data_IF_692753451970
#
_entry.id   IF_692753451970
#
_cell.length_a   1.000
_cell.length_b   1.000
_cell.length_c   1.000
_cell.angle_alpha   90.00
_cell.angle_beta   90.00
_cell.angle_gamma   90.00
#
_symmetry.space_group_name_H-M   'P 1'
#
loop_
_entity.id
_entity.type
_entity.pdbx_description
1 polymer ?
#
# COMPACT_ATOMS: atom_id res chain seq x y z
N UNK A 1 -21.63 -16.81 -9.68
CA UNK A 1 -20.65 -16.14 -8.98
C UNK A 1 -20.95 -14.57 -9.16
N UNK A 2 -20.36 -13.59 -8.06
CA UNK A 2 -20.28 -12.22 -8.19
C UNK A 2 -19.25 -11.45 -9.18
N UNK A 3 -19.45 -10.92 -9.62
CA UNK A 3 -18.76 -10.30 -10.33
C UNK A 3 -17.12 -9.30 -9.09
N UNK A 4 -16.08 -9.22 -10.25
CA UNK A 4 -15.12 -8.51 -9.58
C UNK A 4 -14.77 -6.98 -9.96
N UNK A 5 -14.70 -6.23 -9.30
CA UNK A 5 -14.48 -4.75 -10.11
C UNK A 5 -13.45 -3.91 -9.94
N UNK A 6 -12.56 -2.97 -10.55
CA UNK A 6 -12.00 -2.33 -10.20
C UNK A 6 -12.35 -1.08 -9.79
N UNK A 7 -12.47 -0.40 -8.70
CA UNK A 7 -12.97 1.04 -8.38
C UNK A 7 -12.38 2.10 -8.36
N UNK A 8 -11.37 1.79 -8.03
CA UNK A 8 -9.81 2.80 -7.90
C UNK A 8 -8.71 2.43 -8.51
N UNK A 9 -8.11 3.26 -8.99
CA UNK A 9 -6.39 2.58 -9.46
C UNK A 9 -5.30 3.95 -9.26
N UNK A 10 -4.65 3.98 -8.39
CA UNK A 10 -3.59 4.99 -8.65
C UNK A 10 -2.06 4.90 -8.45
N UNK A 11 -1.17 5.31 -8.31
CA UNK A 11 0.41 5.28 -7.91
C UNK A 11 1.05 6.39 -7.97
N UNK A 12 1.79 6.21 -7.26
CA UNK A 12 3.37 7.58 -6.83
C UNK A 12 3.76 7.87 -8.32
N UNK A 13 4.76 8.97 -9.19
CA UNK A 13 5.13 9.23 -9.51
C UNK A 13 6.50 7.99 -9.66
N UNK A 14 7.62 7.54 -10.21
CA UNK A 14 8.85 6.72 -9.92
C UNK A 14 10.21 7.49 -10.63
N UNK A 15 10.60 7.80 -9.42
CA UNK A 15 12.09 8.23 -8.87
C UNK A 15 12.89 7.16 -9.67
N UNK A 16 14.14 8.28 -9.87
CA UNK A 16 15.28 7.98 -10.25
C UNK A 16 16.07 7.07 -8.88
N UNK A 17 17.01 6.17 -9.38
CA UNK A 17 17.69 5.40 -8.15
C UNK A 17 18.53 6.67 -7.36
N UNK A 18 18.29 6.95 -6.00
CA UNK A 18 18.93 7.83 -5.22
C UNK A 18 18.60 9.34 -5.56
N UNK A 19 17.49 9.70 -6.01
CA UNK A 19 16.94 10.83 -6.81
C UNK A 19 16.24 11.24 -5.61
N UNK A 20 14.80 11.86 -6.52
CA UNK A 20 13.71 13.01 -5.53
C UNK A 20 13.58 12.21 -4.34
N UNK A 21 13.05 10.82 -4.71
CA UNK A 21 12.14 10.15 -3.50
C UNK A 21 12.96 9.49 -2.51
N UNK A 22 14.23 9.68 -2.67
CA UNK A 22 15.55 9.14 -1.79
C UNK A 22 15.25 8.69 -0.32
N UNK A 23 14.81 10.23 0.27
CA UNK A 23 13.83 10.63 1.72
C UNK A 23 13.07 9.70 2.25
N UNK A 24 11.87 8.64 1.20
CA UNK A 24 10.92 8.52 1.71
C UNK A 24 11.00 6.96 1.42
N UNK A 25 10.98 6.23 2.70
CA UNK A 25 10.78 4.87 2.82
C UNK A 25 10.21 3.97 1.89
N UNK A 26 10.24 2.38 1.34
CA UNK A 26 9.25 2.06 0.76
C UNK A 26 7.51 2.27 1.05
N UNK A 27 7.99 1.46 2.75
CA UNK A 27 6.87 1.91 3.39
C UNK A 27 6.15 3.19 3.36
N UNK A 28 6.50 3.88 3.44
CA UNK A 28 5.81 5.41 3.70
C UNK A 28 5.42 5.71 2.11
N UNK A 29 5.98 5.48 0.94
CA UNK A 29 5.56 5.56 -0.64
C UNK A 29 3.89 4.77 -0.69
N UNK A 30 4.34 3.27 0.07
CA UNK A 30 2.96 2.47 -0.15
C UNK A 30 1.89 2.95 0.71
N UNK A 31 2.53 3.51 1.92
CA UNK A 31 1.11 4.58 2.73
C UNK A 31 0.27 5.51 2.12
N UNK A 32 0.89 6.52 1.27
CA UNK A 32 0.67 7.69 -0.20
C UNK A 32 -0.66 6.60 -0.47
N UNK A 33 -0.02 5.50 -1.44
CA UNK A 33 -0.87 5.04 -2.42
C UNK A 33 -2.15 4.28 -1.68
N UNK A 34 -2.32 3.82 -0.73
CA UNK A 34 -3.03 2.80 -0.04
C UNK A 34 -4.49 4.36 0.37
N UNK A 35 -3.70 5.55 1.20
CA UNK A 35 -4.64 6.84 1.38
C UNK A 35 -5.18 7.06 0.19
N UNK A 36 -4.47 7.32 -0.85
CA UNK A 36 -5.46 7.83 -1.86
C UNK A 36 -6.51 6.88 -2.63
N UNK A 37 -5.92 5.89 -2.86
CA UNK A 37 -7.11 4.43 -3.74
C UNK A 37 -8.21 4.39 -2.99
N UNK A 38 -7.86 4.47 -1.60
CA UNK A 38 -9.27 4.65 -0.84
C UNK A 38 -10.04 5.65 -0.59
N UNK A 39 -9.24 6.99 -0.75
CA UNK A 39 -9.72 8.51 -0.98
C UNK A 39 -10.80 8.29 -2.13
N UNK A 40 -10.02 8.07 -3.78
CA UNK A 40 -10.17 8.40 -4.82
C UNK A 40 -11.79 6.72 -5.15
N UNK A 41 -11.36 5.77 -4.92
CA UNK A 41 -12.29 5.06 -4.64
C UNK A 41 -13.65 5.24 -3.97
N UNK A 42 -13.84 6.38 -3.33
CA UNK A 42 -15.03 6.72 -2.29
C UNK A 42 -16.03 6.14 -1.34
N UNK A 43 -14.59 5.05 -0.91
CA UNK A 43 -14.91 4.34 0.02
C UNK A 43 -14.27 4.56 1.59
N UNK A 44 -15.16 4.04 2.94
CA UNK A 44 -14.52 4.43 4.13
C UNK A 44 -13.48 3.41 4.53
N UNK A 45 -12.38 3.90 4.85
CA UNK A 45 -11.25 3.05 5.33
C UNK A 45 -11.80 1.78 6.12
N UNK A 46 -12.72 1.70 7.19
CA UNK A 46 -13.54 1.00 7.89
C UNK A 46 -14.09 -0.24 6.87
N UNK A 47 -14.15 0.11 5.54
CA UNK A 47 -15.16 -0.63 4.47
C UNK A 47 -14.01 -1.61 3.78
N UNK A 48 -12.52 -1.45 3.95
CA UNK A 48 -11.26 -2.11 3.48
C UNK A 48 -11.33 -3.25 3.96
N UNK A 49 -11.53 -4.46 3.40
CA UNK A 49 -11.45 -6.17 4.74
C UNK A 49 -9.93 -6.60 4.93
N UNK A 50 -9.27 -6.21 3.62
CA UNK A 50 -7.59 -6.71 3.43
C UNK A 50 -7.06 -5.92 2.32
N UNK A 51 -5.35 -5.84 2.67
CA UNK A 51 -4.12 -5.06 2.05
C UNK A 51 -3.23 -6.24 1.49
N UNK A 52 -3.45 -6.35 0.35
CA UNK A 52 -2.08 -7.58 -0.18
C UNK A 52 -1.41 -6.34 -1.28
N UNK A 53 0.08 -6.19 -0.67
CA UNK A 53 0.94 -5.52 -1.39
C UNK A 53 2.29 -6.50 -1.54
N UNK A 54 2.62 -5.77 -2.99
CA UNK A 54 4.15 -6.61 -3.27
C UNK A 54 5.28 -5.92 -2.72
N UNK A 55 6.35 -6.82 -2.27
CA UNK A 55 7.43 -5.65 -2.06
C UNK A 55 8.82 -7.07 -2.05
N UNK A 56 9.22 -6.64 -3.32
CA UNK A 56 11.14 -7.49 -3.52
C UNK A 56 11.71 -7.51 -2.55
N UNK A 57 12.54 -6.12 -2.31
CA UNK A 57 13.71 -6.36 -1.65
C UNK A 57 13.25 -5.85 -0.39
N UNK A 58 13.07 -6.57 0.66
CA UNK A 58 12.13 -6.34 2.39
C UNK A 58 13.36 -6.14 3.26
N UNK A 59 14.40 -6.21 3.18
CA UNK A 59 15.40 -6.12 3.81
C UNK A 59 15.64 -4.45 4.26
N UNK A 60 15.69 -4.17 5.83
CA UNK A 60 15.84 -3.03 6.03
C UNK A 60 14.59 -1.92 6.50
N UNK A 61 13.56 -2.55 5.88
CA UNK A 61 11.85 -2.07 5.58
C UNK A 61 11.19 -3.25 6.99
N UNK A 62 11.61 -3.74 7.90
CA UNK A 62 10.75 -3.97 9.28
C UNK A 62 9.98 -5.21 9.04
N UNK A 63 9.29 -5.55 9.72
CA UNK A 63 8.30 -6.69 9.54
C UNK A 63 7.06 -6.00 8.49
N UNK A 64 6.53 -7.31 7.64
CA UNK A 64 4.98 -7.24 6.66
C UNK A 64 5.41 -5.41 6.54
N UNK A 65 5.90 -5.51 5.36
CA UNK A 65 5.79 -4.22 4.70
C UNK A 65 4.57 -3.34 4.47
N UNK A 66 3.49 -4.36 3.82
CA UNK A 66 1.99 -3.96 3.12
C UNK A 66 1.59 -3.51 4.86
N UNK A 67 1.37 -4.34 5.95
CA UNK A 67 1.21 -3.87 7.04
C UNK A 67 0.97 -2.13 7.69
N UNK A 68 2.63 -2.29 7.58
CA UNK A 68 2.83 -0.82 7.64
C UNK A 68 2.64 0.11 6.63
N UNK A 69 2.23 0.18 5.28
CA UNK A 69 1.54 0.75 4.37
C UNK A 69 -0.05 0.98 4.80
N UNK A 70 -0.44 -0.44 5.43
CA UNK A 70 -1.91 -0.12 5.48
C UNK A 70 -2.25 0.64 6.97
N UNK A 71 -1.44 0.92 7.85
CA UNK A 71 -1.89 1.15 8.72
C UNK A 71 -0.87 2.99 8.60
N UNK A 72 -0.14 3.10 8.08
CA UNK A 72 0.28 4.71 7.89
C UNK A 72 -0.48 5.53 6.71
N UNK A 73 -1.13 4.35 6.26
CA UNK A 73 -1.97 4.86 5.10
C UNK A 73 -3.66 5.21 5.35
N UNK A 74 -3.62 5.24 6.70
CA UNK A 74 -4.95 5.14 7.33
C UNK A 74 -5.86 3.96 7.34
N UNK A 75 -6.22 3.04 7.30
CA UNK A 75 -6.48 1.93 7.24
C UNK A 75 -6.71 1.54 9.01
N UNK A 76 -8.25 1.14 9.54
CA UNK A 76 -7.94 0.49 10.49
C UNK A 76 -6.84 -0.81 10.95
N UNK A 77 -6.49 -0.89 12.59
CA UNK A 77 -5.79 -2.12 13.05
C UNK A 77 -6.42 -3.71 12.67
N UNK A 78 -8.08 -3.42 12.09
CA UNK A 78 -8.68 -4.81 12.42
C UNK A 78 -8.57 -4.96 10.68
N UNK A 79 -7.78 -4.34 9.61
CA UNK A 79 -7.57 -4.64 8.51
C UNK A 79 -6.70 -5.27 8.33
N UNK A 80 -6.80 -6.79 7.87
CA UNK A 80 -5.39 -7.92 7.62
C UNK A 80 -4.59 -7.41 6.31
N UNK A 81 -3.29 -7.28 6.48
CA UNK A 81 -2.71 -7.06 5.52
C UNK A 81 -1.15 -8.08 5.24
N UNK A 82 -1.05 -8.48 3.51
CA UNK A 82 0.30 -9.39 3.51
C UNK A 82 0.67 -9.16 2.97
N UNK A 83 1.82 -8.86 2.67
CA UNK A 83 3.17 -8.44 1.92
C UNK A 83 3.42 -9.84 1.38
N UNK A 84 3.82 -9.95 -0.16
CA UNK A 84 4.05 -10.65 -1.59
C UNK A 84 5.18 -10.70 -1.67
N UNK A 85 6.27 -11.53 -1.97
CA UNK A 85 6.91 -12.05 -2.27
C UNK A 85 6.76 -12.70 -3.90
N UNK A 86 7.29 -12.54 -4.71
CA UNK A 86 7.23 -13.29 -6.39
C UNK A 86 8.45 -12.85 -7.06
N UNK A 87 9.66 -13.19 -7.01
CA UNK A 87 10.72 -13.36 -7.55
C UNK A 87 11.43 -14.90 -8.27
#
# INVERSE_FOLDING_TARGET
>A
MKDAVIISAVRTPVGKFLGALKSFKATELGAIVVREAVKRAGVKPEDVDEVIMGCVIQAGLGQNPARQAALHGGLPDKVSAVTVNKV
#
